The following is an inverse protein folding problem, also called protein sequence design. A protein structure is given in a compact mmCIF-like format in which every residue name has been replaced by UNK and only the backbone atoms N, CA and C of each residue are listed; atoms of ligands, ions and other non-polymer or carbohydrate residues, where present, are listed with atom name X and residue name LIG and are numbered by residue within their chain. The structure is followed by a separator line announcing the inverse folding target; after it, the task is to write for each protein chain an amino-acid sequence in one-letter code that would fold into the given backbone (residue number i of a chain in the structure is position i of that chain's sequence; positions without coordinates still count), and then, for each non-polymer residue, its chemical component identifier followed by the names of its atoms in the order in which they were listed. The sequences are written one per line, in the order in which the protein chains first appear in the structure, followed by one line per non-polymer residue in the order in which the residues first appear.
data_IF_090458725173
#
_entry.id   IF_090458725173
#
_cell.length_a   1.000
_cell.length_b   1.000
_cell.length_c   1.000
_cell.angle_alpha   90.00
_cell.angle_beta   90.00
_cell.angle_gamma   90.00
#
_symmetry.space_group_name_H-M   'P 1'
#
loop_
_entity.id
_entity.type
_entity.pdbx_description
1 polymer ?
#
# COMPACT_ATOMS: atom_id res chain seq x y z
N UNK A 1 -31.23 -5.91 37.16
CA UNK A 1 -30.94 -4.56 36.13
C UNK A 1 -32.07 -4.84 34.95
N UNK A 2 -32.77 -3.51 34.49
CA UNK A 2 -33.76 -3.58 34.18
C UNK A 2 -33.50 -3.04 32.61
N UNK A 3 -34.34 -4.36 31.25
CA UNK A 3 -33.96 -4.64 29.91
C UNK A 3 -34.06 -2.92 29.41
N UNK A 4 -34.27 -2.03 30.12
CA UNK A 4 -35.01 -0.17 29.22
C UNK A 4 -33.79 0.69 29.54
N UNK A 5 -32.70 0.58 30.06
CA UNK A 5 -31.86 1.66 30.25
C UNK A 5 -30.81 2.43 28.78
N UNK A 6 -30.97 1.33 28.29
CA UNK A 6 -29.96 1.63 27.32
C UNK A 6 -30.22 1.07 26.03
N UNK A 7 -30.44 2.40 24.61
CA UNK A 7 -30.91 2.03 23.58
C UNK A 7 -30.31 0.75 22.88
N UNK A 8 -29.73 -0.18 23.05
CA UNK A 8 -28.69 -1.09 22.42
C UNK A 8 -29.81 -2.12 21.91
N UNK A 9 -30.06 -2.65 21.05
CA UNK A 9 -30.06 -3.72 20.60
C UNK A 9 -30.17 -5.38 21.40
N UNK A 10 -30.28 -6.07 21.86
CA UNK A 10 -30.30 -7.61 22.68
C UNK A 10 -29.43 -7.87 22.15
N UNK A 11 -29.13 -8.45 20.34
CA UNK A 11 -28.59 -9.18 19.85
C UNK A 11 -26.98 -8.52 19.73
N UNK A 12 -26.27 -7.11 20.15
CA UNK A 12 -25.32 -6.75 20.18
C UNK A 12 -24.62 -7.13 21.71
N UNK A 13 -25.61 -7.01 22.70
CA UNK A 13 -25.42 -7.41 24.17
C UNK A 13 -24.87 -8.89 24.12
N UNK A 14 -25.61 -9.60 23.55
CA UNK A 14 -25.47 -11.28 23.37
C UNK A 14 -24.24 -11.38 22.49
N UNK A 15 -24.09 -10.73 21.32
CA UNK A 15 -22.54 -10.99 20.30
C UNK A 15 -21.41 -10.57 21.33
N UNK A 16 -21.55 -9.55 22.61
CA UNK A 16 -20.44 -8.70 22.97
C UNK A 16 -19.81 -9.98 23.99
N UNK A 17 -21.09 -10.25 24.90
CA UNK A 17 -20.73 -11.23 25.60
C UNK A 17 -20.25 -12.49 25.10
N UNK A 18 -20.49 -13.06 24.21
CA UNK A 18 -19.43 -14.21 23.64
C UNK A 18 -18.47 -13.68 23.09
N UNK A 19 -18.44 -12.81 22.52
CA UNK A 19 -16.73 -12.23 22.45
C UNK A 19 -15.64 -11.95 23.65
N UNK A 20 -16.12 -11.72 24.69
CA UNK A 20 -15.59 -11.58 25.16
C UNK A 20 -14.94 -13.06 26.33
N UNK A 21 -16.06 -13.51 26.39
CA UNK A 21 -15.97 -15.17 26.78
C UNK A 21 -14.78 -15.91 26.13
N UNK A 22 -14.66 -15.34 24.68
CA UNK A 22 -13.85 -16.20 24.02
C UNK A 22 -12.39 -15.73 23.76
N UNK A 23 -12.58 -13.90 23.45
CA UNK A 23 -11.41 -13.18 23.59
C UNK A 23 -10.93 -12.84 24.62
N UNK A 24 -11.52 -12.57 26.07
CA UNK A 24 -11.15 -11.86 27.55
C UNK A 24 -11.33 -9.97 26.75
N UNK A 25 -11.55 -9.57 25.75
CA UNK A 25 -11.80 -8.18 25.15
C UNK A 25 -12.75 -7.51 25.15
N UNK A 26 -13.81 -6.53 25.33
CA UNK A 26 -14.52 -6.28 24.69
C UNK A 26 -14.92 -5.23 23.29
N UNK A 27 -13.42 -5.32 22.96
CA UNK A 27 -12.82 -4.28 21.81
C UNK A 27 -13.35 -4.82 20.60
N UNK A 28 -13.71 -3.50 19.43
CA UNK A 28 -14.18 -4.14 18.40
C UNK A 28 -12.58 -4.09 17.74
N UNK A 29 -12.49 -5.90 17.50
CA UNK A 29 -11.59 -6.57 16.54
C UNK A 29 -11.38 -5.72 15.10
N UNK A 30 -9.92 -5.34 14.83
CA UNK A 30 -9.37 -4.88 13.62
C UNK A 30 -9.72 -6.20 12.53
N UNK A 31 -10.58 -5.97 12.12
CA UNK A 31 -10.80 -6.81 10.36
C UNK A 31 -10.07 -6.39 9.89
N UNK A 32 -8.80 -7.26 9.29
CA UNK A 32 -7.70 -7.15 8.12
C UNK A 32 -8.61 -6.68 6.95
N UNK A 33 -8.26 -5.69 6.05
CA UNK A 33 -8.82 -4.93 4.93
C UNK A 33 -8.45 -6.35 4.11
N UNK A 34 -9.24 -6.05 2.38
CA UNK A 34 -8.86 -6.69 1.47
C UNK A 34 -7.49 -6.81 1.34
N UNK A 35 -7.14 -8.20 0.99
CA UNK A 35 -5.97 -9.05 0.42
C UNK A 35 -5.51 -7.96 -0.58
N UNK A 36 -3.74 -7.57 -0.52
CA UNK A 36 -3.19 -7.09 -1.46
C UNK A 36 -3.28 -8.03 -2.71
N UNK A 37 -2.87 -6.81 -4.14
CA UNK A 37 -2.86 -7.93 -5.49
C UNK A 37 -1.72 -8.44 -5.70
N UNK A 38 -0.69 -7.60 -4.80
CA UNK A 38 1.04 -7.86 -5.16
C UNK A 38 1.35 -8.49 -3.43
N UNK A 39 2.39 -9.46 -3.70
CA UNK A 39 3.31 -9.41 -2.56
C UNK A 39 4.16 -9.08 -1.70
N UNK A 40 4.83 -8.90 -0.35
CA UNK A 40 5.68 -8.52 0.14
C UNK A 40 7.25 -8.31 -0.79
N UNK A 41 7.47 -9.34 -1.38
CA UNK A 41 8.44 -9.84 -2.23
C UNK A 41 8.08 -9.29 -3.90
N UNK A 42 7.13 -9.07 -4.43
CA UNK A 42 7.32 -8.26 -5.79
C UNK A 42 6.65 -7.07 -5.40
N UNK A 43 6.63 -5.97 -4.11
CA UNK A 43 6.72 -4.60 -3.89
C UNK A 43 8.08 -4.60 -3.64
N UNK A 44 9.10 -5.26 -3.41
CA UNK A 44 10.54 -4.97 -2.79
C UNK A 44 10.92 -5.01 -4.82
N UNK A 45 10.95 -5.98 -5.43
CA UNK A 45 11.30 -6.13 -6.78
C UNK A 45 10.58 -4.92 -7.52
N UNK A 46 9.08 -4.02 -7.52
CA UNK A 46 8.95 -2.85 -7.62
C UNK A 46 9.52 -1.72 -7.57
N UNK A 47 10.10 -1.62 -6.29
CA UNK A 47 10.33 -0.35 -5.35
C UNK A 47 12.36 -0.57 -5.88
N UNK A 48 12.70 -1.81 -5.84
CA UNK A 48 14.43 -1.79 -6.49
C UNK A 48 14.51 -1.28 -7.94
N UNK A 49 13.67 -1.85 -8.81
CA UNK A 49 13.91 -1.65 -10.49
C UNK A 49 13.51 -0.49 -10.34
N UNK A 50 12.49 0.47 -9.71
CA UNK A 50 12.74 1.82 -9.72
C UNK A 50 13.88 2.53 -9.00
N UNK A 51 14.09 1.99 -8.07
CA UNK A 51 15.95 2.48 -7.72
C UNK A 51 16.80 2.54 -8.79
N UNK A 52 17.13 1.44 -9.30
CA UNK A 52 18.06 0.92 -9.83
C UNK A 52 18.05 2.42 -11.45
N UNK A 53 16.55 2.23 -12.23
CA UNK A 53 16.05 3.04 -13.28
C UNK A 53 15.28 4.38 -12.53
N UNK A 54 16.09 4.96 -11.95
CA UNK A 54 14.89 6.40 -11.79
C UNK A 54 14.59 7.02 -12.46
N UNK A 55 14.52 6.63 -13.89
CA UNK A 55 13.69 7.41 -14.56
C UNK A 55 12.89 6.52 -15.25
N UNK A 56 12.91 5.39 -15.47
CA UNK A 56 11.31 4.67 -15.26
C UNK A 56 10.23 5.48 -15.02
N UNK A 57 9.07 5.03 -15.59
CA UNK A 57 7.82 5.46 -15.62
C UNK A 57 6.71 4.38 -14.77
N UNK A 58 5.79 4.81 -14.10
CA UNK A 58 5.62 3.05 -13.22
C UNK A 58 4.18 2.05 -14.37
N UNK A 59 4.15 2.96 -15.45
CA UNK A 59 3.98 2.15 -16.41
C UNK A 59 4.37 1.00 -17.37
N UNK A 60 5.97 1.82 -17.19
CA UNK A 60 7.32 0.09 -17.91
C UNK A 60 7.28 -0.46 -16.83
N UNK A 61 7.41 0.36 -15.47
CA UNK A 61 7.49 -1.19 -14.28
C UNK A 61 6.54 -2.23 -14.52
N UNK A 62 5.04 -1.82 -14.37
CA UNK A 62 3.85 -2.47 -14.58
C UNK A 62 4.22 -3.70 -16.01
N UNK A 63 5.00 -3.07 -17.23
CA UNK A 63 4.97 -4.05 -18.06
C UNK A 63 6.49 -5.03 -17.74
N UNK A 64 6.99 -4.38 -16.76
CA UNK A 64 8.53 -5.27 -16.78
C UNK A 64 7.98 -6.30 -15.91
N UNK A 65 7.05 -5.79 -14.93
CA UNK A 65 6.22 -6.90 -13.61
C UNK A 65 5.53 -7.58 -14.12
N UNK A 66 4.81 -7.44 -15.56
CA UNK A 66 3.83 -8.41 -16.20
C UNK A 66 4.83 -9.54 -17.03
N UNK A 67 6.23 -9.17 -17.58
CA UNK A 67 7.74 -10.06 -18.37
C UNK A 67 7.56 -11.04 -17.67
N UNK A 68 8.26 -10.43 -16.33
CA UNK A 68 9.29 -11.15 -15.14
C UNK A 68 8.20 -12.29 -13.89
N UNK A 69 7.07 -11.65 -13.85
CA UNK A 69 6.08 -12.11 -12.75
C UNK A 69 4.71 -13.28 -13.75
N UNK A 70 4.32 -12.65 -14.42
CA UNK A 70 3.35 -13.28 -15.59
C UNK A 70 1.80 -12.52 -15.12
N UNK A 71 2.09 -11.59 -14.19
CA UNK A 71 1.20 -11.06 -13.52
C UNK A 71 0.75 -9.39 -13.68
N UNK A 72 0.08 -9.33 -14.19
CA UNK A 72 -0.62 -8.17 -14.80
C UNK A 72 -1.18 -6.81 -13.53
N UNK A 73 -0.45 -5.90 -13.69
CA UNK A 73 -0.93 -4.90 -12.42
C UNK A 73 -1.11 -3.58 -13.36
N UNK A 74 -1.90 -2.82 -12.34
CA UNK A 74 -2.46 -1.50 -13.15
C UNK A 74 -0.69 -0.49 -12.64
N UNK A 75 -0.99 0.45 -13.16
CA UNK A 75 -0.03 1.15 -13.12
C UNK A 75 -0.56 2.34 -11.47
N UNK A 76 -1.60 2.39 -11.25
CA UNK A 76 -1.97 2.65 -10.08
C UNK A 76 -1.68 1.64 -8.53
N UNK A 77 -1.33 1.02 -9.36
CA UNK A 77 -0.80 -0.20 -8.30
C UNK A 77 0.88 -0.35 -7.91
N UNK A 78 1.59 -0.04 -8.99
CA UNK A 78 2.83 -0.01 -9.09
C UNK A 78 2.91 1.21 -8.28
N UNK A 79 2.07 2.53 -8.38
CA UNK A 79 2.15 4.08 -7.42
C UNK A 79 2.42 3.95 -6.20
N UNK A 80 1.09 2.75 -5.85
CA UNK A 80 1.01 2.54 -4.43
C UNK A 80 2.32 1.90 -3.78
N UNK A 81 2.82 1.09 -4.59
CA UNK A 81 4.07 0.48 -4.31
C UNK A 81 5.16 0.87 -4.05
N UNK A 82 5.35 2.45 -4.73
CA UNK A 82 6.41 2.97 -4.80
C UNK A 82 6.41 3.98 -3.15
N UNK A 83 4.90 4.88 -3.48
CA UNK A 83 4.76 5.74 -2.43
C UNK A 83 5.20 4.71 -1.24
N UNK A 84 4.37 3.50 -0.71
CA UNK A 84 4.54 2.69 0.53
C UNK A 84 6.17 2.31 0.72
N UNK A 85 6.98 2.37 -0.47
CA UNK A 85 9.09 2.25 -0.45
C UNK A 85 9.40 3.57 -0.50
N UNK A 86 8.80 4.82 -0.01
CA UNK A 86 9.07 6.17 -0.04
C UNK A 86 9.50 6.83 -1.26
N UNK A 87 9.17 6.05 -2.22
CA UNK A 87 9.69 6.75 -3.37
C UNK A 87 8.53 7.63 -4.38
N UNK A 88 8.75 8.89 -4.42
CA UNK A 88 7.66 10.44 -4.72
C UNK A 88 8.40 10.46 -5.88
N UNK A 89 7.18 11.08 -6.93
CA UNK A 89 8.12 11.62 -7.48
C UNK A 89 7.57 13.50 -7.20
N UNK A 90 8.55 14.25 -6.83
CA UNK A 90 8.52 15.49 -6.94
C UNK A 90 9.04 16.18 -7.54
N UNK A 91 8.62 17.43 -8.20
CA UNK A 91 8.80 18.83 -9.02
C UNK A 91 9.88 19.41 -8.15
N UNK A 92 11.29 19.57 -8.65
CA UNK A 92 11.80 20.88 -7.60
C UNK A 92 10.93 22.36 -7.84
N UNK A 93 10.53 23.35 -6.65
CA UNK A 93 10.64 24.36 -6.81
C UNK A 93 11.40 25.68 -7.66
N UNK A 94 12.68 25.34 -7.78
CA UNK A 94 13.63 25.88 -8.43
C UNK A 94 14.55 25.05 -9.22
N UNK A 95 14.47 24.50 -10.82
CA UNK A 95 15.23 23.92 -11.44
C UNK A 95 16.51 24.60 -12.10
N UNK A 96 17.76 24.13 -11.44
CA UNK A 96 18.98 24.96 -12.34
C UNK A 96 18.97 24.08 -13.87
N UNK A 97 19.00 24.65 -14.50
CA UNK A 97 18.64 24.06 -16.18
C UNK A 97 20.17 23.51 -16.06
N UNK A 98 19.95 21.95 -16.25
CA UNK A 98 21.71 21.13 -15.98
C UNK A 98 21.28 20.92 -17.26
N UNK A 99 23.07 21.55 -18.59
CA UNK A 99 23.08 20.88 -19.90
C UNK A 99 23.11 18.98 -19.95
N UNK A 100 23.20 18.68 -20.92
CA UNK A 100 23.20 17.59 -21.41
C UNK A 100 24.42 16.73 -20.59
N UNK A 101 25.86 17.23 -21.08
CA UNK A 101 27.31 16.93 -20.24
C UNK A 101 26.88 16.91 -18.90
N UNK A 102 26.51 17.64 -18.39
CA UNK A 102 26.03 17.76 -17.00
C UNK A 102 25.21 16.38 -16.11
N UNK A 103 24.29 16.09 -16.91
CA UNK A 103 23.49 15.06 -17.15
C UNK A 103 24.16 13.66 -17.20
N UNK A 104 24.99 13.61 -17.97
CA UNK A 104 25.72 12.52 -18.36
C UNK A 104 26.80 12.02 -17.28
N UNK A 105 27.42 13.14 -17.30
CA UNK A 105 28.57 12.64 -15.69
C UNK A 105 28.38 12.45 -14.56
N UNK A 106 27.05 12.57 -13.91
CA UNK A 106 26.36 12.39 -12.64
C UNK A 106 26.54 10.67 -12.79
N UNK A 107 26.97 9.82 -14.07
CA UNK A 107 26.73 8.39 -13.78
C UNK A 107 28.10 7.91 -13.69
#
# INVERSE_FOLDING_TARGET
MLPGEFDIAHSVVSRLWKSFKTTGMCSRRHEGGRVRSTTPAEDKYIVLSAKRNRRTTAQQVANQFLAASGKQIFRKTVARRLRGGGLYARKPVVCVPLTRQHRTARL
#
